data_IF_709089572866
#
_entry.id   IF_709089572866
#
_cell.length_a   1.000
_cell.length_b   1.000
_cell.length_c   1.000
_cell.angle_alpha   90.00
_cell.angle_beta   90.00
_cell.angle_gamma   90.00
#
_symmetry.space_group_name_H-M   'P 1'
#
loop_
_entity.id
_entity.type
_entity.pdbx_description
1 polymer ?
#
# COMPACT_ATOMS: atom_id res chain seq x y z
N UNK A 1 56.67 -5.38 -27.25
CA UNK A 1 55.95 -4.28 -27.16
C UNK A 1 54.51 -5.07 -27.88
N UNK A 2 53.76 -5.07 -26.85
CA UNK A 2 52.17 -5.34 -27.09
C UNK A 2 51.38 -6.41 -26.23
N UNK A 3 51.90 -6.34 -25.02
CA UNK A 3 51.29 -6.98 -24.02
C UNK A 3 50.12 -6.16 -22.66
N UNK A 4 50.01 -4.83 -23.24
CA UNK A 4 49.44 -4.39 -22.22
C UNK A 4 48.26 -3.96 -22.69
N UNK A 5 47.35 -3.92 -23.83
CA UNK A 5 45.86 -3.78 -24.24
C UNK A 5 45.34 -4.70 -23.89
N UNK A 6 45.27 -6.43 -23.60
CA UNK A 6 44.53 -7.51 -23.24
C UNK A 6 44.44 -7.60 -21.71
N UNK A 7 44.90 -6.63 -21.04
CA UNK A 7 44.71 -7.07 -19.30
C UNK A 7 44.00 -5.72 -19.01
N UNK A 8 43.99 -4.84 -19.73
CA UNK A 8 43.27 -3.13 -19.67
C UNK A 8 41.71 -3.67 -20.07
N UNK A 9 41.80 -3.81 -21.04
CA UNK A 9 40.30 -4.40 -21.83
C UNK A 9 39.65 -5.35 -20.79
N UNK A 10 40.05 -6.64 -20.00
CA UNK A 10 39.98 -7.41 -18.89
C UNK A 10 39.23 -7.00 -17.76
N UNK A 11 40.22 -6.28 -17.41
CA UNK A 11 39.89 -5.47 -16.08
C UNK A 11 38.49 -4.58 -16.34
N UNK A 12 38.27 -4.03 -17.54
CA UNK A 12 37.31 -2.96 -17.34
C UNK A 12 36.27 -3.89 -17.71
N UNK A 13 35.79 -5.06 -18.61
CA UNK A 13 34.29 -5.74 -18.88
C UNK A 13 34.18 -6.21 -17.64
N UNK A 14 35.14 -6.97 -16.54
CA UNK A 14 35.18 -7.60 -14.99
C UNK A 14 34.60 -5.99 -14.45
N UNK A 15 34.82 -4.65 -14.26
CA UNK A 15 34.37 -4.12 -13.75
C UNK A 15 32.85 -3.68 -14.01
N UNK A 16 32.76 -3.66 -15.46
CA UNK A 16 31.45 -3.32 -16.10
C UNK A 16 30.33 -4.17 -15.64
N UNK A 17 30.38 -5.38 -16.14
CA UNK A 17 29.71 -6.84 -15.50
C UNK A 17 29.39 -6.49 -13.86
N UNK A 18 30.22 -6.07 -13.31
CA UNK A 18 29.98 -6.29 -11.67
C UNK A 18 29.01 -5.23 -11.49
N UNK A 19 29.23 -3.56 -12.09
CA UNK A 19 28.63 -2.56 -11.96
C UNK A 19 27.33 -2.88 -12.78
N UNK A 20 27.03 -3.41 -13.62
CA UNK A 20 25.77 -3.99 -14.26
C UNK A 20 24.89 -4.87 -13.64
N UNK A 21 25.60 -6.06 -12.63
CA UNK A 21 25.10 -6.99 -11.80
C UNK A 21 24.61 -6.78 -10.36
N UNK A 22 25.22 -5.56 -10.37
CA UNK A 22 24.78 -4.55 -9.02
C UNK A 22 23.70 -3.91 -9.19
N UNK A 23 23.25 -2.99 -10.36
CA UNK A 23 22.62 -2.04 -10.76
C UNK A 23 20.93 -3.09 -11.12
N UNK A 24 21.08 -4.23 -11.74
CA UNK A 24 20.28 -5.36 -11.58
C UNK A 24 19.32 -5.89 -10.35
N UNK A 25 20.38 -6.25 -9.35
CA UNK A 25 20.32 -6.43 -8.25
C UNK A 25 19.43 -5.70 -7.30
N UNK A 26 19.87 -3.89 -7.32
CA UNK A 26 19.38 -3.26 -6.69
C UNK A 26 18.05 -3.10 -7.20
N UNK A 27 17.96 -2.94 -8.86
CA UNK A 27 15.93 -2.55 -9.56
C UNK A 27 15.31 -3.83 -9.52
N UNK A 28 15.65 -4.97 -9.28
CA UNK A 28 14.62 -6.30 -9.28
C UNK A 28 14.65 -7.24 -8.28
N UNK A 29 15.86 -6.75 -7.30
CA UNK A 29 15.92 -8.69 -6.24
C UNK A 29 15.91 -7.86 -4.76
N UNK A 30 15.18 -9.27 -4.10
CA UNK A 30 15.12 -9.31 -3.03
C UNK A 30 15.53 -10.28 -2.60
N UNK A 31 16.65 -10.21 -1.93
CA UNK A 31 17.83 -11.24 -1.18
C UNK A 31 16.91 -12.22 -0.50
N UNK A 32 16.35 -11.73 0.43
CA UNK A 32 15.82 -12.55 1.81
C UNK A 32 14.24 -12.17 1.03
N UNK A 33 13.61 -13.40 2.29
CA UNK A 33 13.53 -14.59 3.10
C UNK A 33 13.87 -15.91 2.13
N UNK A 34 13.71 -16.06 1.08
CA UNK A 34 13.68 -16.98 -0.55
C UNK A 34 13.35 -16.68 -1.46
N UNK A 35 13.08 -17.20 -2.23
CA UNK A 35 13.27 -17.19 -4.20
C UNK A 35 12.94 -18.62 -4.59
N UNK A 36 12.31 -18.61 -5.52
CA UNK A 36 11.55 -19.77 -6.39
C UNK A 36 12.98 -19.91 -7.51
N UNK A 37 12.77 -21.13 -8.22
CA UNK A 37 13.43 -21.60 -9.10
C UNK A 37 12.57 -22.11 -9.97
N UNK A 38 12.71 -22.18 -11.44
CA UNK A 38 11.91 -23.05 -12.06
C UNK A 38 13.19 -23.80 -13.28
N UNK A 39 13.49 -25.05 -13.46
CA UNK A 39 13.78 -25.84 -14.71
C UNK A 39 12.99 -25.55 -15.55
N UNK A 40 13.70 -25.69 -16.85
CA UNK A 40 13.10 -25.52 -18.43
C UNK A 40 12.12 -27.18 -17.97
N UNK A 41 10.88 -26.59 -18.77
CA UNK A 41 10.05 -28.14 -18.99
C UNK A 41 9.52 -28.54 -16.85
N UNK A 42 10.08 -27.84 -15.84
CA UNK A 42 9.71 -28.24 -14.54
C UNK A 42 8.75 -27.22 -13.92
N UNK A 43 8.70 -27.40 -12.69
CA UNK A 43 7.41 -26.51 -11.82
C UNK A 43 8.45 -26.07 -10.67
N UNK A 44 7.82 -25.13 -10.51
CA UNK A 44 8.53 -23.92 -9.44
C UNK A 44 8.71 -24.37 -8.28
N UNK A 45 9.55 -24.21 -7.81
CA UNK A 45 10.24 -25.02 -6.30
C UNK A 45 10.93 -23.84 -5.71
N UNK A 46 10.12 -23.38 -4.12
CA UNK A 46 10.58 -22.97 -3.28
C UNK A 46 12.32 -23.11 -2.93
N UNK A 47 13.26 -22.17 -2.27
CA UNK A 47 14.62 -22.30 -1.77
C UNK A 47 14.48 -21.54 -0.63
N UNK A 48 14.77 -21.88 0.45
CA UNK A 48 14.38 -21.51 1.69
C UNK A 48 15.77 -21.16 2.02
N UNK A 49 16.42 -20.39 1.56
CA UNK A 49 17.28 -19.70 1.70
C UNK A 49 17.85 -17.94 1.11
N UNK A 50 18.77 -17.38 1.26
CA UNK A 50 18.91 -16.01 0.54
C UNK A 50 19.62 -16.20 -1.00
N UNK A 51 19.07 -15.64 -1.49
CA UNK A 51 19.53 -15.44 -3.04
C UNK A 51 20.93 -14.54 -3.43
N UNK A 52 22.02 -15.36 -3.53
CA UNK A 52 23.26 -15.28 -4.40
C UNK A 52 23.17 -15.04 -5.72
N UNK A 53 24.12 -14.30 -6.31
CA UNK A 53 24.37 -13.83 -7.57
C UNK A 53 24.39 -15.34 -8.59
N UNK A 54 25.11 -16.14 -8.23
CA UNK A 54 24.76 -17.08 -8.99
C UNK A 54 24.34 -17.80 -9.87
N UNK A 55 23.02 -18.01 -9.08
CA UNK A 55 21.36 -18.24 -9.87
C UNK A 55 21.05 -17.16 -10.48
N UNK A 56 21.08 -16.14 -10.37
CA UNK A 56 20.37 -14.49 -10.92
C UNK A 56 21.53 -14.66 -12.39
N UNK A 57 22.66 -14.91 -12.33
CA UNK A 57 23.67 -15.08 -13.46
C UNK A 57 22.96 -16.26 -14.23
N UNK A 58 23.11 -17.36 -13.52
CA UNK A 58 22.35 -18.34 -14.59
C UNK A 58 21.09 -18.23 -15.10
N UNK A 59 20.24 -17.58 -14.41
CA UNK A 59 18.99 -16.97 -14.94
C UNK A 59 18.71 -15.49 -16.61
N UNK A 60 19.32 -14.73 -15.91
CA UNK A 60 20.29 -13.88 -17.40
C UNK A 60 21.02 -15.31 -18.27
N UNK A 61 21.74 -15.92 -17.97
CA UNK A 61 22.21 -16.79 -19.26
C UNK A 61 21.44 -17.86 -19.57
N UNK A 62 19.81 -17.85 -19.51
CA UNK A 62 19.10 -18.99 -19.84
C UNK A 62 18.93 -19.78 -19.39
N UNK A 63 19.37 -20.33 -18.42
CA UNK A 63 19.74 -21.80 -17.79
C UNK A 63 18.33 -22.20 -17.31
N UNK A 64 17.56 -21.59 -16.36
CA UNK A 64 16.61 -21.76 -15.59
C UNK A 64 15.97 -20.42 -15.21
N UNK A 65 14.55 -20.30 -14.94
CA UNK A 65 14.11 -18.77 -14.52
C UNK A 65 14.24 -18.77 -12.74
N UNK A 66 14.44 -18.14 -12.53
CA UNK A 66 14.95 -17.27 -10.59
C UNK A 66 13.41 -16.44 -10.84
N UNK A 67 12.62 -16.78 -9.52
CA UNK A 67 11.46 -15.88 -9.41
C UNK A 67 11.61 -15.72 -7.86
N UNK A 68 11.49 -13.69 -7.83
CA UNK A 68 11.79 -13.42 -5.80
C UNK A 68 10.50 -12.61 -5.61
N UNK A 69 10.40 -12.45 -4.67
CA UNK A 69 9.02 -11.95 -3.50
C UNK A 69 9.52 -10.13 -3.60
N UNK A 70 8.88 -9.33 -3.31
CA UNK A 70 8.82 -8.44 -3.28
C UNK A 70 9.97 -7.51 -2.47
N UNK A 71 10.52 -6.41 -3.03
CA UNK A 71 11.25 -5.25 -2.19
C UNK A 71 10.41 -4.43 -1.91
N UNK A 72 10.15 -4.08 -0.46
CA UNK A 72 9.66 -3.57 0.31
C UNK A 72 9.32 -1.85 -0.02
N UNK A 73 10.12 -0.97 -1.23
CA UNK A 73 10.15 -0.27 -2.22
C UNK A 73 10.46 -0.65 -3.46
N UNK A 74 9.85 -1.64 -4.61
CA UNK A 74 10.23 -1.61 -5.76
C UNK A 74 10.55 -0.53 -6.60
N UNK A 75 11.42 -0.71 -7.45
CA UNK A 75 11.45 0.42 -8.48
C UNK A 75 10.98 0.22 -9.94
N UNK A 76 10.00 -0.68 -9.87
CA UNK A 76 9.49 -1.34 -11.09
C UNK A 76 8.28 -2.23 -10.75
N UNK A 77 6.41 -1.54 -11.46
CA UNK A 77 5.75 -2.65 -11.17
C UNK A 77 5.78 -3.82 -12.77
N UNK A 78 5.21 -4.91 -12.30
CA UNK A 78 5.02 -5.74 -13.48
C UNK A 78 3.21 -5.75 -13.65
N UNK A 79 2.40 -5.33 -14.58
CA UNK A 79 1.29 -6.06 -14.09
C UNK A 79 1.46 -7.34 -15.36
N UNK A 80 0.81 -8.44 -14.67
CA UNK A 80 0.95 -9.96 -15.49
C UNK A 80 -0.67 -10.17 -16.34
N UNK A 81 -0.78 -9.82 -17.44
CA UNK A 81 -2.17 -9.80 -18.35
C UNK A 81 -1.94 -11.08 -19.01
N UNK A 82 -2.79 -12.24 -18.17
CA UNK A 82 -2.40 -13.75 -18.92
C UNK A 82 -4.03 -13.92 -19.95
N UNK A 83 -3.60 -14.68 -20.86
CA UNK A 83 -4.87 -15.30 -21.50
C UNK A 83 -5.45 -14.22 -22.14
N UNK A 84 -5.10 -12.93 -22.97
CA UNK A 84 -5.81 -11.70 -23.07
C UNK A 84 -4.83 -11.29 -24.66
N UNK A 85 -5.81 -11.36 -26.08
CA UNK A 85 -5.29 -11.06 -27.27
C UNK A 85 -4.55 -9.61 -26.91
N UNK A 86 -3.46 -9.37 -27.86
CA UNK A 86 -2.09 -7.92 -27.73
C UNK A 86 -3.28 -6.36 -27.78
N UNK A 87 -4.22 -6.65 -28.74
CA UNK A 87 -4.98 -5.26 -28.90
C UNK A 87 -5.30 -4.98 -27.44
N UNK A 88 -5.68 -5.93 -26.86
CA UNK A 88 -6.74 -5.81 -25.34
C UNK A 88 -5.84 -5.03 -24.37
N UNK A 89 -4.47 -5.53 -24.03
CA UNK A 89 -3.24 -5.58 -23.63
C UNK A 89 -2.89 -3.90 -24.10
N UNK A 90 -3.04 -3.88 -24.92
CA UNK A 90 -2.83 -2.16 -25.59
C UNK A 90 -3.52 -1.37 -25.08
N UNK A 91 -5.01 -1.73 -25.16
CA UNK A 91 -6.26 -0.99 -24.57
C UNK A 91 -5.99 -0.97 -22.72
N UNK A 92 -5.73 -2.07 -22.41
CA UNK A 92 -5.29 -1.51 -20.79
C UNK A 92 -3.79 -0.57 -20.93
N UNK A 93 -3.12 -0.60 -21.23
CA UNK A 93 -2.19 0.06 -21.39
C UNK A 93 -2.58 1.60 -21.32
N UNK A 94 -3.08 1.59 -22.69
CA UNK A 94 -3.49 3.14 -22.85
C UNK A 94 -4.88 3.75 -21.83
N UNK A 95 -5.39 2.69 -20.84
CA UNK A 95 -6.22 3.23 -20.00
C UNK A 95 -5.66 3.78 -18.82
N UNK A 96 -4.67 3.38 -18.80
CA UNK A 96 -3.40 3.65 -17.60
C UNK A 96 -2.81 4.83 -18.20
N UNK A 97 -2.72 5.01 -19.11
CA UNK A 97 -1.96 6.49 -19.64
C UNK A 97 -0.49 5.75 -19.66
N UNK A 98 0.06 4.61 -19.55
CA UNK A 98 1.24 4.24 -19.79
C UNK A 98 1.38 4.09 -21.60
N UNK A 99 2.75 3.99 -22.12
CA UNK A 99 3.16 4.31 -23.55
C UNK A 99 4.41 3.74 -23.64
N UNK A 100 5.13 3.66 -24.43
CA UNK A 100 6.35 3.63 -25.05
C UNK A 100 7.67 4.56 -24.64
N UNK A 101 7.64 5.63 -23.80
CA UNK A 101 8.79 6.10 -22.72
C UNK A 101 8.15 5.82 -21.51
N UNK A 102 7.62 5.40 -20.61
CA UNK A 102 7.07 5.22 -19.10
C UNK A 102 6.98 3.53 -19.02
N UNK A 103 6.68 2.54 -20.03
CA UNK A 103 6.38 1.20 -19.78
C UNK A 103 7.33 0.42 -20.86
N UNK A 104 7.13 -0.83 -20.80
CA UNK A 104 8.16 -1.70 -21.79
C UNK A 104 6.86 -3.49 -21.38
N UNK A 105 6.54 -3.15 -23.07
CA UNK A 105 5.84 -4.78 -22.60
C UNK A 105 6.83 -5.93 -23.45
N UNK A 106 6.56 -6.71 -22.32
CA UNK A 106 7.33 -8.54 -22.63
C UNK A 106 6.37 -9.55 -23.10
N UNK A 107 6.25 -10.53 -23.69
CA UNK A 107 6.13 -11.94 -23.66
C UNK A 107 5.95 -12.72 -22.43
N UNK A 108 5.01 -13.59 -22.02
CA UNK A 108 5.29 -14.02 -20.80
C UNK A 108 5.89 -15.80 -21.20
N UNK A 109 5.52 -16.83 -20.60
CA UNK A 109 5.76 -18.16 -20.77
C UNK A 109 4.56 -18.30 -21.67
N UNK A 110 2.93 -18.40 -21.12
CA UNK A 110 2.31 -18.74 -21.52
C UNK A 110 1.70 -18.18 -22.89
N UNK A 111 1.03 -19.07 -24.11
CA UNK A 111 0.65 -18.30 -24.81
C UNK A 111 -0.63 -17.00 -24.74
N UNK A 112 -0.56 -15.49 -25.43
CA UNK A 112 -1.46 -14.65 -25.13
C UNK A 112 -0.81 -13.94 -23.62
N UNK A 113 -0.13 -14.38 -22.97
CA UNK A 113 -0.07 -14.03 -21.80
C UNK A 113 1.42 -12.54 -21.98
N UNK A 114 1.75 -11.40 -21.34
CA UNK A 114 1.71 -10.46 -21.28
C UNK A 114 2.26 -10.19 -19.72
N UNK A 115 3.92 -9.56 -19.46
CA UNK A 115 4.26 -8.59 -18.43
C UNK A 115 4.21 -7.28 -18.93
N UNK A 116 3.32 -6.41 -18.40
CA UNK A 116 3.77 -4.24 -18.52
C UNK A 116 4.60 -4.10 -17.42
N UNK A 117 5.77 -3.78 -17.68
CA UNK A 117 6.85 -3.08 -16.89
C UNK A 117 6.54 -1.37 -16.73
N UNK A 118 6.56 -1.08 -15.38
CA UNK A 118 7.01 0.53 -15.42
C UNK A 118 7.82 0.95 -14.45
N UNK A 119 8.09 2.36 -14.10
CA UNK A 119 8.92 2.57 -12.94
C UNK A 119 7.29 3.04 -12.29
N UNK A 120 6.83 2.79 -11.35
CA UNK A 120 6.17 3.53 -10.25
C UNK A 120 6.97 4.86 -9.35
N UNK A 121 5.82 6.26 -9.24
CA UNK A 121 6.41 6.80 -8.44
C UNK A 121 5.22 7.46 -7.94
N UNK A 122 4.95 7.84 -6.78
CA UNK A 122 4.63 7.94 -5.81
C UNK A 122 4.95 9.68 -4.73
N UNK A 123 5.03 10.98 -4.97
CA UNK A 123 5.97 11.81 -4.15
C UNK A 123 6.93 12.18 -4.68
N UNK A 124 7.54 11.73 -5.54
CA UNK A 124 8.83 11.60 -6.57
C UNK A 124 9.47 10.79 -5.18
N UNK A 125 9.07 9.39 -5.23
CA UNK A 125 9.79 8.68 -4.54
C UNK A 125 9.36 6.95 -4.94
N UNK A 126 9.51 5.88 -5.23
CA UNK A 126 9.65 4.73 -5.28
C UNK A 126 8.16 3.94 -3.54
N UNK A 127 6.94 4.03 -4.62
CA UNK A 127 5.92 3.68 -3.36
C UNK A 127 6.37 1.76 -2.83
N UNK A 128 5.28 2.12 -1.47
CA UNK A 128 5.22 0.54 -0.95
C UNK A 128 4.56 -0.12 -1.97
N UNK A 129 4.80 -1.60 -1.66
CA UNK A 129 4.35 -2.35 -2.22
C UNK A 129 2.80 -2.29 -1.68
N UNK A 130 2.33 -2.40 -0.76
CA UNK A 130 1.26 -2.04 -0.14
C UNK A 130 0.25 -0.99 -0.99
N UNK A 131 1.08 0.20 -1.21
CA UNK A 131 0.34 1.33 -2.00
C UNK A 131 0.40 1.28 -3.52
N UNK A 132 1.26 0.35 -3.88
CA UNK A 132 0.78 0.18 -5.50
C UNK A 132 0.04 -0.89 -5.43
N UNK A 133 -0.27 -1.87 -4.78
CA UNK A 133 -1.54 -3.30 -4.80
C UNK A 133 -2.96 -2.43 -4.36
N UNK A 134 -3.13 -1.26 -3.00
CA UNK A 134 -4.16 -0.69 -3.18
C UNK A 134 -4.64 0.36 -4.19
N UNK A 135 -3.63 0.81 -5.21
CA UNK A 135 -3.96 1.97 -6.18
C UNK A 135 -4.66 0.86 -6.94
N UNK A 136 -4.07 0.09 -7.31
CA UNK A 136 -4.30 -1.00 -8.70
C UNK A 136 -5.29 -2.19 -8.35
N UNK A 137 -5.49 -1.86 -7.44
CA UNK A 137 -6.70 -2.72 -6.65
C UNK A 137 -7.50 -3.26 -7.10
N UNK A 138 -8.70 -2.29 -7.82
CA UNK A 138 -10.34 -2.12 -8.86
C UNK A 138 -9.55 -2.20 -10.19
N UNK A 139 -8.48 -1.58 -10.32
CA UNK A 139 -8.52 -2.09 -11.98
C UNK A 139 -7.74 -3.12 -12.17
N UNK A 140 -7.01 -4.00 -11.50
CA UNK A 140 -6.47 -5.15 -11.58
C UNK A 140 -7.88 -6.09 -11.17
N UNK A 141 -9.07 -5.92 -10.57
CA UNK A 141 -10.00 -6.83 -10.52
C UNK A 141 -10.96 -6.76 -11.60
N UNK A 142 -11.17 -5.27 -12.48
CA UNK A 142 -11.97 -5.19 -13.45
C UNK A 142 -11.44 -5.85 -15.01
N UNK A 143 -10.13 -6.11 -15.50
CA UNK A 143 -9.37 -6.51 -16.49
C UNK A 143 -8.74 -7.85 -15.77
N UNK A 144 -8.94 -8.43 -14.47
CA UNK A 144 -8.12 -9.36 -14.23
C UNK A 144 -6.72 -9.78 -14.42
N UNK A 145 -5.85 -8.92 -13.94
CA UNK A 145 -4.45 -8.85 -13.95
C UNK A 145 -4.16 -8.87 -12.30
N UNK A 146 -2.84 -9.48 -12.54
CA UNK A 146 -2.10 -9.89 -11.60
C UNK A 146 -1.17 -8.68 -11.11
N UNK A 147 -0.82 -8.02 -10.53
CA UNK A 147 -0.52 -6.89 -9.69
C UNK A 147 1.08 -7.37 -9.30
N UNK A 148 2.41 -7.19 -9.92
CA UNK A 148 3.73 -7.69 -8.82
C UNK A 148 4.59 -6.58 -8.85
N UNK A 149 5.20 -6.42 -8.01
CA UNK A 149 5.66 -7.67 -7.13
C UNK A 149 4.63 -7.68 -5.67
N UNK A 150 4.83 -8.65 -5.10
CA UNK A 150 3.96 -9.40 -4.16
C UNK A 150 4.86 -9.71 -3.11
N UNK A 151 3.97 -9.37 -1.84
CA UNK A 151 5.28 -9.68 -0.43
C UNK A 151 4.95 -11.47 -0.26
N UNK A 152 4.05 -12.45 -0.40
CA UNK A 152 4.00 -13.56 -0.29
C UNK A 152 3.88 -14.53 -1.92
N UNK A 153 4.41 -13.87 -3.15
CA UNK A 153 4.26 -14.90 -4.37
C UNK A 153 5.98 -14.14 -5.37
N UNK A 154 5.90 -15.22 -5.64
CA UNK A 154 7.44 -15.19 -6.52
C UNK A 154 6.57 -14.73 -7.89
N UNK A 155 7.71 -13.02 -8.48
CA UNK A 155 7.33 -13.35 -9.82
C UNK A 155 8.98 -13.33 -10.50
N UNK A 156 8.70 -13.84 -11.88
CA UNK A 156 9.89 -14.27 -12.81
C UNK A 156 11.00 -12.95 -12.50
N UNK A 157 12.08 -12.58 -12.95
CA UNK A 157 13.19 -11.93 -12.45
C UNK A 157 12.57 -11.39 -14.43
N UNK A 158 13.42 -10.51 -15.05
CA UNK A 158 13.32 -9.95 -15.93
C UNK A 158 14.55 -10.56 -17.17
N UNK A 159 14.13 -10.35 -18.07
CA UNK A 159 15.15 -11.15 -19.04
C UNK A 159 15.68 -12.79 -19.17
N UNK A 160 14.91 -13.60 -18.55
CA UNK A 160 14.60 -14.87 -18.69
C UNK A 160 14.60 -15.39 -20.21
N UNK A 161 14.53 -16.35 -20.58
CA UNK A 161 14.76 -17.35 -21.88
C UNK A 161 13.59 -17.68 -22.77
N UNK A 162 12.35 -17.00 -21.83
CA UNK A 162 10.80 -16.64 -22.28
C UNK A 162 10.06 -15.19 -22.01
N UNK A 163 11.23 -14.59 -22.03
CA UNK A 163 10.06 -12.95 -22.19
C UNK A 163 11.17 -12.12 -23.48
N UNK A 164 10.43 -11.71 -24.61
CA UNK A 164 10.50 -10.81 -25.66
C UNK A 164 10.25 -9.57 -25.50
N UNK A 165 10.52 -9.05 -25.62
CA UNK A 165 9.85 -7.25 -25.87
C UNK A 165 9.07 -7.23 -27.24
N UNK A 166 8.03 -6.73 -26.89
CA UNK A 166 7.02 -6.53 -28.15
C UNK A 166 6.92 -5.33 -28.65
N UNK A 167 7.09 -4.15 -28.07
CA UNK A 167 7.34 -3.29 -28.60
C UNK A 167 7.85 -3.12 -29.92
N UNK A 168 7.44 -2.71 -31.18
CA UNK A 168 8.54 -2.37 -31.88
C UNK A 168 9.71 -1.38 -32.06
N UNK A 169 9.76 -0.41 -31.41
CA UNK A 169 10.79 0.23 -30.94
C UNK A 169 11.87 -0.37 -30.09
N UNK A 170 11.42 -1.68 -29.45
CA UNK A 170 12.54 -2.42 -28.73
C UNK A 170 12.86 -3.88 -29.00
N UNK A 171 12.13 -4.80 -30.35
CA UNK A 171 12.17 -5.19 -31.28
C UNK A 171 13.84 -5.58 -31.20
N UNK A 172 14.87 -4.40 -31.33
CA UNK A 172 16.14 -4.82 -31.51
C UNK A 172 16.97 -5.40 -30.53
N UNK A 173 16.28 -4.85 -29.31
CA UNK A 173 16.86 -5.31 -28.12
C UNK A 173 16.79 -7.03 -27.69
N UNK A 174 16.00 -7.52 -29.02
CA UNK A 174 15.61 -9.11 -28.49
C UNK A 174 16.67 -9.36 -28.46
N UNK A 175 17.67 -8.98 -29.02
CA UNK A 175 18.80 -9.54 -29.78
C UNK A 175 19.79 -9.44 -28.64
N UNK A 176 19.99 -8.40 -28.02
CA UNK A 176 20.90 -7.97 -27.09
C UNK A 176 21.31 -8.78 -25.89
N UNK A 177 22.45 -8.27 -25.51
CA UNK A 177 22.21 -9.24 -23.83
C UNK A 177 22.08 -8.13 -22.92
N UNK A 178 21.59 -8.81 -22.02
CA UNK A 178 20.98 -8.05 -20.71
C UNK A 178 21.49 -6.63 -20.00
N UNK A 179 22.68 -6.46 -19.81
CA UNK A 179 23.04 -4.89 -19.63
C UNK A 179 22.66 -3.92 -21.07
N UNK A 180 21.85 -4.20 -21.86
CA UNK A 180 21.63 -3.51 -22.81
C UNK A 180 19.83 -3.00 -22.74
N UNK A 181 19.48 -4.36 -22.58
CA UNK A 181 17.86 -4.66 -22.19
C UNK A 181 17.63 -3.48 -20.77
N UNK A 182 18.66 -4.10 -19.64
CA UNK A 182 18.45 -3.34 -18.59
C UNK A 182 18.78 -1.59 -18.41
N UNK A 183 19.59 -1.18 -19.62
CA UNK A 183 19.71 -0.02 -19.74
C UNK A 183 18.54 0.85 -20.37
N UNK A 184 17.75 0.25 -21.48
CA UNK A 184 16.55 0.92 -21.52
C UNK A 184 15.72 1.01 -20.61
N UNK A 185 15.39 -0.62 -20.15
CA UNK A 185 14.47 -0.29 -18.73
C UNK A 185 14.44 0.97 -18.06
N UNK A 186 15.51 0.91 -17.32
CA UNK A 186 16.01 1.96 -16.53
C UNK A 186 15.98 3.33 -16.88
N UNK A 187 15.99 3.59 -18.27
CA UNK A 187 15.53 5.23 -18.80
C UNK A 187 14.44 5.20 -19.15
N UNK A 188 13.44 4.37 -18.51
CA UNK A 188 11.88 4.38 -18.75
C UNK A 188 11.84 5.92 -17.61
N UNK A 189 10.68 6.93 -18.43
CA UNK A 189 10.10 8.07 -17.71
C UNK A 189 9.38 7.26 -16.70
N UNK A 190 9.59 7.79 -15.26
CA UNK A 190 8.37 7.17 -13.95
C UNK A 190 6.99 7.45 -14.35
N UNK A 191 6.15 6.95 -14.00
CA UNK A 191 4.94 6.57 -13.91
C UNK A 191 4.29 7.12 -12.37
N UNK A 192 4.05 7.96 -12.60
CA UNK A 192 2.92 9.15 -11.05
C UNK A 192 1.46 7.82 -11.11
N UNK A 193 1.66 7.18 -9.97
CA UNK A 193 0.55 6.53 -9.13
C UNK A 193 -0.85 7.29 -8.87
N UNK A 194 -0.92 8.74 -8.92
CA UNK A 194 -1.75 9.79 -8.53
C UNK A 194 -2.76 9.79 -9.99
N UNK A 195 -2.24 8.99 -11.21
CA UNK A 195 -2.39 9.13 -12.24
C UNK A 195 -3.34 8.24 -12.42
N UNK A 196 -3.43 6.65 -11.53
CA UNK A 196 -4.48 5.90 -12.08
C UNK A 196 -5.51 6.19 -12.13
N UNK A 197 -7.03 6.12 -12.98
CA UNK A 197 -7.94 5.71 -12.74
C UNK A 197 -9.02 4.85 -11.62
N UNK A 198 -9.64 5.56 -11.32
CA UNK A 198 -10.73 4.87 -10.30
C UNK A 198 -10.21 4.86 -8.61
N UNK A 199 -8.95 5.45 -8.33
CA UNK A 199 -8.39 5.41 -7.34
C UNK A 199 -8.16 6.93 -6.44
N UNK A 200 -8.43 7.05 -5.58
CA UNK A 200 -7.97 8.27 -4.74
C UNK A 200 -7.37 8.10 -3.56
N UNK A 201 -6.00 8.85 -3.63
CA UNK A 201 -4.71 8.36 -2.57
C UNK A 201 -5.25 9.97 -1.76
N UNK A 202 -5.64 10.82 -2.04
CA UNK A 202 -5.62 12.06 -1.14
C UNK A 202 -7.79 11.96 -1.44
N UNK A 203 -7.86 11.97 0.25
CA UNK A 203 -8.98 12.72 0.35
C UNK A 203 -8.75 14.68 0.00
N UNK A 204 -8.76 14.97 -1.22
CA UNK A 204 -8.55 16.39 -1.34
C UNK A 204 -10.49 16.83 -0.88
N UNK A 205 -10.72 16.73 0.70
CA UNK A 205 -11.77 17.41 1.22
C UNK A 205 -11.25 18.64 1.69
N UNK A 206 -11.31 19.61 0.84
CA UNK A 206 -11.40 20.89 0.64
C UNK A 206 -12.69 21.37 1.52
N UNK A 207 -13.06 20.87 2.77
CA UNK A 207 -14.23 21.27 3.66
C UNK A 207 -14.05 22.87 3.74
N UNK A 208 -14.12 23.56 3.50
CA UNK A 208 -14.58 24.98 3.95
C UNK A 208 -15.26 24.79 5.53
N UNK A 209 -14.58 24.44 6.41
CA UNK A 209 -14.75 24.56 7.47
C UNK A 209 -15.32 26.18 7.57
N UNK A 210 -17.00 26.17 8.04
CA UNK A 210 -17.77 27.61 8.03
C UNK A 210 -16.87 27.99 9.39
N UNK A 211 -16.86 29.37 8.50
CA UNK A 211 -16.29 30.64 9.84
C UNK A 211 -16.98 30.28 11.53
N UNK A 212 -17.99 29.74 11.11
CA UNK A 212 -18.92 29.51 12.37
C UNK A 212 -18.94 28.00 13.20
N UNK A 213 -17.65 27.27 13.28
CA UNK A 213 -17.49 26.11 13.94
C UNK A 213 -17.10 27.06 15.35
N UNK A 214 -18.32 27.40 15.86
CA UNK A 214 -18.79 27.96 17.31
C UNK A 214 -17.70 26.69 18.20
N UNK A 215 -17.00 26.37 19.01
CA UNK A 215 -16.26 25.86 19.58
C UNK A 215 -17.52 25.89 20.53
N UNK A 216 -18.25 24.68 21.07
CA UNK A 216 -18.77 24.31 22.11
C UNK A 216 -18.62 24.05 23.17
N UNK A 217 -18.50 25.09 24.01
CA UNK A 217 -18.14 24.76 25.42
C UNK A 217 -18.58 23.23 26.01
N UNK A 218 -18.20 23.10 26.99
CA UNK A 218 -18.15 21.33 27.56
C UNK A 218 -19.70 21.21 28.07
N UNK A 219 -20.49 22.40 28.61
CA UNK A 219 -21.97 22.88 28.60
C UNK A 219 -22.82 22.20 27.47
N UNK A 220 -22.11 23.49 26.33
CA UNK A 220 -23.56 23.18 25.35
C UNK A 220 -23.35 21.53 24.44
N UNK A 221 -22.10 20.97 24.52
CA UNK A 221 -22.18 19.61 24.16
C UNK A 221 -22.70 19.04 24.95
N UNK A 222 -22.74 19.16 26.45
CA UNK A 222 -23.21 18.53 27.05
C UNK A 222 -24.89 18.50 27.13
N UNK A 223 -25.57 19.13 26.92
CA UNK A 223 -26.81 19.85 26.32
C UNK A 223 -27.38 19.09 25.12
N UNK A 224 -26.21 19.10 23.85
CA UNK A 224 -26.60 18.05 22.89
C UNK A 224 -26.23 17.28 23.68
N UNK A 225 -25.62 16.35 23.93
CA UNK A 225 -25.73 15.05 24.12
C UNK A 225 -26.72 14.45 25.04
N UNK A 226 -27.38 15.49 26.00
CA UNK A 226 -28.51 14.76 26.71
C UNK A 226 -29.82 15.28 26.03
N UNK A 227 -29.71 15.61 24.96
CA UNK A 227 -30.45 16.25 23.87
C UNK A 227 -30.79 14.61 22.98
N UNK A 228 -29.98 14.12 22.71
CA UNK A 228 -29.10 13.15 21.42
C UNK A 228 -28.89 12.38 21.28
N UNK A 229 -28.49 12.08 22.64
CA UNK A 229 -27.81 10.86 23.23
C UNK A 229 -26.08 10.99 23.04
N UNK A 230 -25.78 9.50 22.60
CA UNK A 230 -24.38 9.28 22.27
C UNK A 230 -24.27 9.61 20.84
N UNK A 231 -22.91 10.28 20.21
CA UNK A 231 -22.69 10.20 18.57
C UNK A 231 -21.79 9.66 18.10
N UNK A 232 -20.84 8.84 19.18
CA UNK A 232 -19.74 8.29 18.44
C UNK A 232 -19.65 6.98 19.17
N UNK A 233 -19.11 5.73 18.88
CA UNK A 233 -18.28 5.03 19.96
C UNK A 233 -17.45 5.00 20.63
N UNK A 234 -17.28 4.23 21.54
CA UNK A 234 -16.15 4.63 22.64
C UNK A 234 -16.08 6.05 22.94
N UNK A 235 -17.34 6.99 22.77
CA UNK A 235 -17.56 8.04 24.25
C UNK A 235 -18.15 8.20 25.21
N UNK A 236 -18.25 7.24 25.73
CA UNK A 236 -19.36 6.83 26.69
C UNK A 236 -19.36 7.73 28.08
N UNK A 237 -17.85 7.41 28.33
CA UNK A 237 -17.19 7.96 29.57
C UNK A 237 -17.07 9.86 29.64
N UNK A 238 -16.73 10.11 28.41
CA UNK A 238 -16.59 11.93 28.20
C UNK A 238 -18.21 12.45 28.31
N UNK A 239 -18.79 10.99 27.09
CA UNK A 239 -20.28 11.72 26.87
C UNK A 239 -20.92 11.99 28.59
N UNK A 240 -20.41 10.77 29.41
CA UNK A 240 -21.97 10.71 30.27
C UNK A 240 -20.85 12.03 31.84
N UNK A 241 -19.98 12.55 31.49
CA UNK A 241 -19.07 13.40 32.10
C UNK A 241 -19.67 15.19 31.87
N UNK A 242 -20.17 15.25 30.48
CA UNK A 242 -20.56 16.47 29.71
C UNK A 242 -21.89 16.59 30.14
N UNK A 243 -22.29 15.42 30.72
CA UNK A 243 -23.92 15.55 30.36
C UNK A 243 -24.37 15.50 32.05
N UNK A 244 -23.63 15.15 33.05
CA UNK A 244 -23.61 15.61 34.08
C UNK A 244 -23.09 16.80 34.83
N UNK A 245 -22.21 17.25 33.75
CA UNK A 245 -21.71 18.78 34.13
C UNK A 245 -22.58 19.70 33.59
N UNK A 246 -23.47 19.28 32.74
CA UNK A 246 -24.46 20.26 32.75
C UNK A 246 -25.55 20.31 33.57
N UNK A 247 -25.82 18.77 33.96
CA UNK A 247 -26.97 18.86 35.08
C UNK A 247 -26.70 19.76 36.34
N UNK A 248 -25.29 19.93 36.71
CA UNK A 248 -24.35 20.24 37.87
C UNK A 248 -24.45 21.76 37.33
N UNK A 249 -24.56 22.48 36.09
CA UNK A 249 -24.46 23.63 35.71
C UNK A 249 -25.96 24.22 36.31
N UNK A 250 -26.94 23.29 35.84
CA UNK A 250 -28.11 23.81 36.12
C UNK A 250 -28.74 23.47 37.88
N UNK A 251 -27.76 23.41 38.31
CA UNK A 251 -27.99 23.12 39.84
C UNK A 251 -28.80 21.90 40.47
N UNK A 252 -28.61 20.98 39.24
CA UNK A 252 -29.68 19.43 40.07
C UNK A 252 -28.68 18.87 41.04
N UNK A 253 -29.43 18.82 41.91
CA UNK A 253 -28.54 17.80 43.25
C UNK A 253 -28.21 16.50 42.75
N UNK A 254 -26.67 16.42 42.83
CA UNK A 254 -26.02 15.19 42.78
C UNK A 254 -26.72 14.29 42.71
N UNK A 255 -27.44 13.68 43.54
CA UNK A 255 -28.34 12.13 43.03
C UNK A 255 -28.96 12.05 42.50
N UNK A 256 -29.91 12.96 41.92
CA UNK A 256 -31.23 13.38 40.97
C UNK A 256 -30.07 13.33 39.64
N UNK A 257 -28.70 14.05 39.62
CA UNK A 257 -27.97 13.98 38.16
C UNK A 257 -27.45 12.79 37.93
N UNK A 258 -27.15 12.26 39.32
CA UNK A 258 -26.73 10.35 38.81
C UNK A 258 -27.67 10.08 37.94
N UNK A 259 -29.33 9.65 38.57
CA UNK A 259 -30.32 9.10 38.32
C UNK A 259 -30.50 9.29 37.11
N UNK A 260 -30.30 10.74 36.45
CA UNK A 260 -31.03 11.45 35.30
C UNK A 260 -29.69 10.81 34.33
N UNK A 261 -28.71 11.07 34.57
CA UNK A 261 -27.35 10.63 33.65
C UNK A 261 -27.30 9.08 33.44
N UNK A 262 -27.63 8.35 34.35
CA UNK A 262 -27.85 6.57 34.05
C UNK A 262 -29.22 6.45 33.63
N UNK A 263 -30.32 7.27 33.91
CA UNK A 263 -31.25 7.30 32.56
C UNK A 263 -31.11 7.71 31.24
N UNK A 264 -30.76 8.43 31.17
CA UNK A 264 -30.27 9.03 29.95
C UNK A 264 -29.55 8.38 29.54
N UNK A 265 -27.66 7.21 29.70
CA UNK A 265 -27.52 6.03 29.03
C UNK A 265 -28.30 5.39 28.80
N UNK A 266 -28.70 4.57 29.51
CA UNK A 266 -30.48 4.04 29.26
C UNK A 266 -30.85 3.79 28.05
N UNK A 267 -31.35 5.29 27.87
CA UNK A 267 -32.78 5.89 26.51
C UNK A 267 -32.20 5.60 25.80
N UNK A 268 -30.57 6.71 25.18
CA UNK A 268 -30.05 6.85 24.67
C UNK A 268 -28.30 6.40 24.39
N UNK A 269 -27.70 5.42 24.50
CA UNK A 269 -26.63 5.01 24.53
C UNK A 269 -26.13 4.98 22.52
N UNK A 270 -27.78 4.87 22.02
CA UNK A 270 -27.89 4.45 20.31
C UNK A 270 -26.59 2.98 19.70
N UNK A 271 -26.38 2.37 20.53
CA UNK A 271 -25.74 1.40 20.18
C UNK A 271 -23.62 1.84 20.27
N UNK A 272 -23.55 2.95 20.68
CA UNK A 272 -22.47 3.37 20.34
C UNK A 272 -21.61 3.03 21.97
N UNK A 273 -22.40 3.00 22.60
CA UNK A 273 -21.89 1.74 23.95
C UNK A 273 -22.11 0.42 23.76
N UNK A 274 -21.22 -0.19 23.77
CA UNK A 274 -20.53 -2.22 23.58
C UNK A 274 -20.88 -2.30 25.63
N UNK A 275 -20.22 -1.26 26.58
CA UNK A 275 -20.23 -1.95 27.74
C UNK A 275 -21.65 -2.18 28.44
N UNK A 276 -22.60 -0.94 27.83
CA UNK A 276 -23.58 -0.58 28.87
C UNK A 276 -24.28 -2.11 28.90
N UNK A 277 -24.97 -2.46 27.64
CA UNK A 277 -25.29 -3.82 27.61
C UNK A 277 -25.04 -4.94 28.81
N UNK A 278 -23.76 -4.89 28.32
CA UNK A 278 -22.82 -6.03 29.03
C UNK A 278 -22.69 -5.85 30.62
N UNK A 279 -22.43 -4.39 30.98
CA UNK A 279 -22.06 -4.28 32.49
C UNK A 279 -22.56 -2.99 32.62
N UNK A 280 -24.07 -2.41 32.76
CA UNK A 280 -24.67 -1.71 33.46
C UNK A 280 -24.54 -1.09 34.58
N UNK A 281 -24.16 -2.25 35.48
CA UNK A 281 -23.79 -1.60 37.03
C UNK A 281 -22.30 -0.86 37.13
N UNK A 282 -21.61 -1.79 36.61
CA UNK A 282 -19.86 -0.88 36.22
C UNK A 282 -20.42 0.75 35.80
N UNK A 283 -21.29 0.58 34.20
CA UNK A 283 -21.20 2.29 34.05
C UNK A 283 -22.15 3.09 35.27
N UNK A 284 -23.13 2.31 35.79
CA UNK A 284 -23.56 3.43 36.84
C UNK A 284 -22.65 3.47 37.85
N UNK A 285 -21.72 3.10 38.60
CA UNK A 285 -20.63 3.03 39.66
C UNK A 285 -19.63 3.86 38.72
N UNK A 286 -19.37 4.06 37.44
CA UNK A 286 -18.51 5.26 36.88
C UNK A 286 -19.32 6.51 37.24
N UNK A 287 -20.98 6.50 36.69
CA UNK A 287 -21.19 7.61 36.38
C UNK A 287 -21.47 8.29 37.55
N UNK A 288 -21.44 7.28 39.16
CA UNK A 288 -21.54 7.95 40.26
C UNK A 288 -20.13 8.49 41.07
N UNK A 289 -18.75 7.74 40.32
CA UNK A 289 -17.69 8.53 40.83
C UNK A 289 -17.36 9.92 40.15
N UNK A 290 -18.03 10.07 38.83
CA UNK A 290 -17.93 11.31 38.18
C UNK A 290 -18.95 12.38 38.74
N UNK A 291 -19.47 12.11 38.98
CA UNK A 291 -20.55 13.04 39.70
C UNK A 291 -20.28 13.58 40.74
N UNK A 292 -19.56 12.72 41.81
CA UNK A 292 -18.77 12.72 43.09
C UNK A 292 -17.36 14.16 42.64
N UNK A 293 -16.73 14.00 41.46
CA UNK A 293 -15.81 14.45 41.54
C UNK A 293 -16.12 16.04 41.08
N UNK A 294 -17.10 16.14 40.41
CA UNK A 294 -17.53 17.39 39.80
C UNK A 294 -18.23 18.13 40.81
N UNK A 295 -18.83 17.43 41.70
CA UNK A 295 -19.44 18.11 42.94
C UNK A 295 -18.89 18.48 43.75
N UNK A 296 -17.70 17.46 44.33
CA UNK A 296 -16.75 18.14 44.89
C UNK A 296 -15.92 19.32 44.91
N UNK A 297 -15.54 19.02 43.59
CA UNK A 297 -14.47 19.89 43.34
C UNK A 297 -14.98 21.26 42.73
N UNK A 298 -15.72 21.71 42.10
CA UNK A 298 -16.69 22.25 41.64
C UNK A 298 -17.30 23.25 42.31
N UNK A 299 -17.88 22.55 43.76
CA UNK A 299 -18.24 23.31 44.71
C UNK A 299 -17.47 24.59 45.11
N UNK A 300 -16.65 23.77 45.72
CA UNK A 300 -15.45 24.65 46.34
C UNK A 300 -14.91 25.97 45.59
N UNK A 301 -15.63 25.98 44.58
CA UNK A 301 -14.77 27.25 43.07
C UNK A 301 -15.64 27.89 42.99
N UNK A 302 -16.79 27.72 43.70
CA UNK A 302 -17.72 29.13 43.61
C UNK A 302 -17.77 29.67 45.22
#
# INVERSE_FOLDING_TARGET
MTMTNSYSQYNQSKSEFQENLLSFTYNFVQRIPWYGVKFPGGRWNTKNKPLSDRPIIAHLNYKYIIGVLAQWYPHFVILDIDNVPLHMVEHIRELLNLNTNNSMLFTSESPNSYHLFFKPLYNNKPPTVKLIQDVFKLFALKYNIEIFPKTKKVIRLPFGSSQYFIDECYDPLNREDWPMKLYYVNKLDDYDLNSVAFHQLALDLNYQIPASDKILNTYQEGLLLYQHGLQMPNSRNESQFKVLYTLWRDNVPRDIAVDETYKWLKQKHNGFSKDYPRHPELCKKEIIRQAAIIYIKYELSN
#
